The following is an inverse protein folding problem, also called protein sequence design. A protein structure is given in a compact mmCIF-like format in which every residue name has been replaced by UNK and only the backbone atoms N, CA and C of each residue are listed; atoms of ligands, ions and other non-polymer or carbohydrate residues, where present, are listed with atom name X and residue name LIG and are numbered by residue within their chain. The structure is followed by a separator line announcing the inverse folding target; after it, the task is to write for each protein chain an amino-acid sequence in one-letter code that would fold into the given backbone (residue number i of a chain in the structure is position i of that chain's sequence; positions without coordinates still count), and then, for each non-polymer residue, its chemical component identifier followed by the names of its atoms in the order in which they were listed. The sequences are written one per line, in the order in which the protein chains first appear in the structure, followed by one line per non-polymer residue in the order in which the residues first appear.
data_IF_604161512381
#
_entry.id   IF_604161512381
#
_cell.length_a   1.000
_cell.length_b   1.000
_cell.length_c   1.000
_cell.angle_alpha   90.00
_cell.angle_beta   90.00
_cell.angle_gamma   90.00
#
_symmetry.space_group_name_H-M   'P 1'
#
loop_
_entity.id
_entity.type
_entity.pdbx_description
1 polymer ?
#
# COMPACT_ATOMS: atom_id res chain seq x y z
N UNK A 1 24.13 -56.31 55.52
CA UNK A 1 24.00 -54.93 56.24
C UNK A 1 22.85 -54.20 55.45
N UNK A 2 21.86 -53.67 56.20
CA UNK A 2 20.89 -53.50 55.87
C UNK A 2 20.67 -51.63 56.95
N UNK A 3 21.08 -50.61 56.35
CA UNK A 3 21.07 -49.28 56.56
C UNK A 3 20.93 -48.31 55.21
N UNK A 4 20.92 -47.09 55.31
CA UNK A 4 19.22 -46.48 56.08
C UNK A 4 19.00 -45.17 55.14
N UNK A 5 17.45 -44.81 55.42
CA UNK A 5 17.71 -43.45 55.36
C UNK A 5 17.52 -42.47 53.75
N UNK A 6 16.88 -41.78 53.09
CA UNK A 6 15.67 -41.19 53.54
C UNK A 6 15.42 -40.01 52.36
N UNK A 7 14.31 -39.91 51.62
CA UNK A 7 14.07 -38.46 50.61
C UNK A 7 13.26 -39.12 49.32
N UNK A 8 12.03 -38.48 49.40
CA UNK A 8 11.77 -37.51 49.37
C UNK A 8 11.73 -36.48 47.80
N UNK A 9 10.30 -36.37 47.28
CA UNK A 9 9.80 -35.54 45.93
C UNK A 9 10.72 -36.03 44.60
N UNK A 10 10.24 -35.46 43.65
CA UNK A 10 9.02 -34.84 43.17
C UNK A 10 8.86 -35.19 41.94
N UNK A 11 7.90 -35.22 40.96
CA UNK A 11 7.13 -35.23 39.65
C UNK A 11 8.86 -35.16 38.56
N UNK A 12 9.69 -35.42 38.24
CA UNK A 12 9.75 -35.08 37.03
C UNK A 12 9.74 -34.98 35.87
N UNK A 13 8.78 -33.95 35.66
CA UNK A 13 8.81 -33.15 34.21
C UNK A 13 8.64 -34.20 32.87
N UNK A 14 7.61 -34.28 32.18
CA UNK A 14 6.50 -35.13 30.82
C UNK A 14 7.42 -34.17 30.28
N UNK A 15 8.44 -34.49 29.36
CA UNK A 15 8.81 -33.51 28.08
C UNK A 15 8.52 -33.68 27.07
N UNK A 16 7.03 -32.54 27.04
CA UNK A 16 6.47 -32.38 25.49
C UNK A 16 7.06 -32.13 24.78
N UNK A 17 7.96 -33.00 23.29
CA UNK A 17 8.74 -32.70 22.69
C UNK A 17 7.36 -31.95 21.17
N UNK A 18 6.77 -30.68 21.89
CA UNK A 18 5.98 -30.16 20.78
C UNK A 18 7.07 -29.01 20.21
N UNK A 19 7.72 -29.06 18.98
CA UNK A 19 8.81 -28.32 18.20
C UNK A 19 7.31 -27.12 17.97
N UNK A 20 7.54 -26.25 18.23
CA UNK A 20 6.29 -24.73 17.84
C UNK A 20 6.62 -24.70 16.14
N UNK A 21 5.64 -24.62 15.58
CA UNK A 21 5.64 -24.32 14.12
C UNK A 21 5.76 -22.49 14.39
N UNK A 22 7.05 -22.28 14.27
CA UNK A 22 7.35 -20.97 13.93
C UNK A 22 6.51 -20.37 13.18
N UNK A 23 5.54 -19.86 13.69
CA UNK A 23 5.16 -18.18 12.23
C UNK A 23 5.50 -17.46 11.84
N UNK A 24 5.96 -18.13 10.50
CA UNK A 24 5.91 -17.46 9.13
C UNK A 24 4.88 -15.97 8.93
N UNK A 25 4.70 -15.16 9.84
CA UNK A 25 4.26 -14.05 9.35
C UNK A 25 4.87 -13.27 8.94
N UNK A 26 5.10 -13.31 7.38
CA UNK A 26 5.50 -12.60 6.67
C UNK A 26 4.16 -11.51 6.67
N UNK A 27 4.19 -10.15 7.23
CA UNK A 27 3.56 -8.76 7.29
C UNK A 27 4.32 -8.69 6.04
N UNK A 28 3.30 -8.82 5.00
CA UNK A 28 3.65 -8.01 3.97
C UNK A 28 2.87 -6.29 4.04
N UNK A 29 3.74 -5.24 4.87
CA UNK A 29 3.31 -4.36 4.79
C UNK A 29 3.10 -3.65 3.54
N UNK A 30 1.90 -4.15 2.88
CA UNK A 30 1.49 -3.04 1.19
C UNK A 30 1.46 -1.52 2.10
N UNK A 31 2.45 -0.70 1.60
CA UNK A 31 2.78 0.60 1.76
C UNK A 31 1.38 1.44 1.55
N UNK A 32 0.72 1.03 2.79
CA UNK A 32 -0.63 2.28 2.31
C UNK A 32 -0.61 3.17 1.70
N UNK A 33 -0.74 4.01 0.94
CA UNK A 33 -0.39 4.93 0.34
C UNK A 33 -1.65 6.04 1.05
N UNK A 34 -0.88 7.02 2.15
CA UNK A 34 -1.89 7.64 3.21
C UNK A 34 -2.26 8.58 2.67
N UNK A 35 -3.72 9.47 2.34
CA UNK A 35 -3.72 10.49 1.82
C UNK A 35 -4.22 11.37 3.22
N UNK A 36 -3.69 12.45 3.71
CA UNK A 36 -4.37 13.06 4.97
C UNK A 36 -4.88 14.24 4.40
N UNK A 37 -4.35 14.86 3.59
CA UNK A 37 -4.75 15.97 2.45
C UNK A 37 -5.15 16.06 0.95
N UNK A 38 -5.50 16.73 0.18
CA UNK A 38 -5.76 16.33 -1.24
C UNK A 38 -5.29 17.88 -1.84
N UNK A 39 -5.29 18.11 -3.00
CA UNK A 39 -4.63 19.09 -3.85
C UNK A 39 -5.99 19.88 -3.68
N UNK A 40 -6.06 21.38 -4.10
CA UNK A 40 -7.25 21.74 -4.66
C UNK A 40 -6.66 22.10 -6.55
N UNK A 41 -7.96 21.61 -7.38
CA UNK A 41 -7.86 22.48 -8.48
C UNK A 41 -7.33 24.04 -8.45
N UNK A 42 -6.57 24.43 -9.68
CA UNK A 42 -6.29 25.51 -9.64
C UNK A 42 -7.54 26.08 -10.53
N UNK A 43 -8.06 27.69 -9.91
CA UNK A 43 -8.88 28.25 -10.73
C UNK A 43 -8.98 28.96 -12.27
N UNK A 44 -9.31 28.90 -12.80
CA UNK A 44 -9.91 29.60 -14.28
C UNK A 44 -8.74 28.85 -15.27
N UNK A 45 -8.09 27.56 -15.15
CA UNK A 45 -7.98 26.57 -16.15
C UNK A 45 -8.80 26.16 -17.20
N UNK A 46 -8.45 26.47 -18.47
CA UNK A 46 -9.41 25.67 -19.45
C UNK A 46 -9.48 23.74 -19.40
N UNK A 47 -10.24 23.16 -19.61
CA UNK A 47 -10.43 21.90 -20.14
C UNK A 47 -8.68 21.21 -20.61
N UNK A 48 -8.27 22.13 -21.75
CA UNK A 48 -6.90 21.58 -22.57
C UNK A 48 -5.63 21.84 -20.99
N UNK A 49 -5.48 23.19 -20.85
CA UNK A 49 -4.89 23.27 -19.83
C UNK A 49 -4.61 22.52 -18.38
N UNK A 50 -5.62 22.06 -18.08
CA UNK A 50 -5.96 21.43 -16.90
C UNK A 50 -5.87 19.57 -17.42
N UNK A 51 -6.01 19.48 -18.41
CA UNK A 51 -5.63 17.97 -19.01
C UNK A 51 -6.85 17.21 -18.80
N UNK A 52 -7.99 17.82 -18.60
CA UNK A 52 -9.30 17.06 -18.15
C UNK A 52 -9.66 15.88 -19.25
N UNK A 53 -8.86 15.74 -20.33
CA UNK A 53 -9.38 14.21 -21.02
C UNK A 53 -8.63 13.02 -20.14
N UNK A 54 -9.29 12.62 -19.02
CA UNK A 54 -8.76 11.75 -18.10
C UNK A 54 -10.08 10.43 -18.59
N UNK A 55 -9.58 9.69 -18.23
CA UNK A 55 -11.20 8.01 -18.39
C UNK A 55 -11.75 8.54 -17.03
N UNK A 56 -13.07 8.54 -17.84
CA UNK A 56 -14.36 9.11 -16.69
C UNK A 56 -14.56 8.07 -15.74
N UNK A 57 -14.01 7.20 -15.34
CA UNK A 57 -13.84 6.65 -13.82
C UNK A 57 -13.23 7.15 -12.97
N UNK A 58 -11.91 7.84 -13.66
CA UNK A 58 -10.90 8.45 -12.77
C UNK A 58 -11.23 9.96 -12.48
N UNK A 59 -12.87 10.57 -12.84
CA UNK A 59 -13.37 11.86 -12.88
C UNK A 59 -13.43 11.56 -11.06
N UNK A 60 -13.21 12.58 -10.64
CA UNK A 60 -13.55 13.51 -9.41
C UNK A 60 -12.28 12.59 -8.10
N UNK A 61 -11.11 12.06 -8.89
CA UNK A 61 -10.02 11.33 -8.09
C UNK A 61 -9.04 12.62 -7.85
N UNK A 62 -8.57 13.09 -6.75
CA UNK A 62 -7.44 14.49 -6.67
C UNK A 62 -6.00 14.13 -6.12
N UNK A 63 -5.01 14.38 -6.60
CA UNK A 63 -3.66 13.82 -6.08
C UNK A 63 -3.24 14.88 -4.83
N UNK A 64 -2.72 14.23 -3.88
CA UNK A 64 -2.69 14.10 -2.68
C UNK A 64 -1.28 15.09 -2.19
N UNK A 65 -2.08 16.97 -1.64
CA UNK A 65 -1.09 17.32 -1.21
C UNK A 65 -0.09 17.00 0.07
N UNK A 66 -0.36 15.99 1.25
CA UNK A 66 0.48 15.56 2.02
C UNK A 66 0.23 14.34 1.78
N UNK A 67 1.39 13.26 1.69
CA UNK A 67 2.44 14.09 1.48
C UNK A 67 2.95 14.58 -0.02
N UNK A 68 2.36 15.12 -0.50
CA UNK A 68 2.88 15.47 -1.89
C UNK A 68 3.05 14.83 -2.84
N UNK A 69 2.00 13.97 -3.30
CA UNK A 69 1.61 13.27 -4.66
C UNK A 69 2.02 14.01 -6.06
N UNK A 70 2.62 13.46 -6.65
CA UNK A 70 3.28 13.97 -7.75
C UNK A 70 2.38 13.29 -8.78
N UNK A 71 1.94 14.21 -10.34
CA UNK A 71 1.57 13.74 -11.01
C UNK A 71 1.49 11.81 -11.74
N UNK A 72 2.07 11.54 -11.48
CA UNK A 72 3.37 10.17 -11.86
C UNK A 72 2.54 9.13 -10.75
N UNK A 73 2.67 9.52 -9.62
CA UNK A 73 2.41 8.73 -8.49
C UNK A 73 0.47 8.50 -8.07
N UNK A 74 0.25 9.91 -8.64
CA UNK A 74 -1.19 9.88 -8.91
C UNK A 74 -1.41 8.79 -10.18
N UNK A 75 -1.14 8.98 -11.00
CA UNK A 75 -1.39 7.74 -12.09
C UNK A 75 -1.15 6.40 -11.44
N UNK A 76 0.28 6.34 -10.90
CA UNK A 76 0.42 4.86 -10.71
C UNK A 76 -0.62 4.59 -9.77
N UNK A 77 -0.87 4.99 -8.47
CA UNK A 77 -2.31 4.81 -7.68
C UNK A 77 -3.75 4.24 -7.88
N UNK A 78 -3.89 5.19 -9.28
CA UNK A 78 -5.17 4.32 -10.01
C UNK A 78 -5.50 3.41 -10.46
N UNK A 79 -3.92 3.91 -11.37
CA UNK A 79 -4.18 2.32 -12.22
C UNK A 79 -3.55 1.03 -11.54
N UNK A 80 -3.23 1.01 -10.13
CA UNK A 80 -2.59 0.16 -9.76
C UNK A 80 -4.24 -0.65 -8.54
N UNK A 81 -4.94 0.52 -8.55
CA UNK A 81 -6.15 0.26 -7.71
C UNK A 81 -7.34 -0.53 -8.68
N UNK A 82 -7.15 0.10 -9.84
CA UNK A 82 -7.85 -0.43 -11.27
C UNK A 82 -7.76 -1.75 -11.52
N UNK A 83 -6.53 -1.96 -12.20
CA UNK A 83 -5.74 -2.29 -13.10
C UNK A 83 -4.91 -3.95 -11.99
N UNK A 84 -4.48 -3.47 -11.25
CA UNK A 84 -2.93 -3.97 -10.62
C UNK A 84 -1.52 -3.00 -11.09
N UNK A 85 -0.52 -3.76 -10.61
CA UNK A 85 0.61 -3.23 -10.53
C UNK A 85 1.01 -3.95 -11.63
N UNK A 86 1.55 -3.02 -13.00
CA UNK A 86 2.30 -3.85 -14.51
C UNK A 86 1.05 -3.92 -15.34
N UNK A 87 -0.04 -4.10 -14.95
CA UNK A 87 -1.40 -3.98 -15.42
C UNK A 87 -1.74 -3.62 -16.54
N UNK A 88 -0.86 -2.11 -16.83
CA UNK A 88 -1.33 -0.82 -17.91
C UNK A 88 -0.22 -0.45 -18.29
N UNK A 89 -0.74 0.30 -20.03
CA UNK A 89 0.37 0.63 -20.53
C UNK A 89 1.02 2.18 -20.20
N UNK A 90 2.40 2.14 -19.92
CA UNK A 90 2.89 3.70 -19.84
C UNK A 90 3.61 3.85 -20.91
N UNK A 91 3.07 5.02 -21.72
CA UNK A 91 3.78 5.70 -22.72
C UNK A 91 2.80 7.03 -23.59
N UNK A 92 3.31 7.77 -24.63
CA UNK A 92 2.47 8.83 -25.33
C UNK A 92 0.98 8.50 -25.49
N UNK A 93 0.06 8.98 -24.97
CA UNK A 93 -1.21 8.93 -25.21
C UNK A 93 -2.15 7.84 -24.56
N UNK A 94 -1.16 7.09 -23.45
CA UNK A 94 -1.98 5.95 -22.35
C UNK A 94 -2.33 6.44 -21.84
N UNK A 95 -3.46 6.18 -20.63
CA UNK A 95 -4.39 6.37 -19.89
C UNK A 95 -3.45 6.95 -18.27
N UNK A 96 -2.09 6.20 -18.15
CA UNK A 96 -0.73 6.59 -17.40
C UNK A 96 -0.87 8.22 -18.13
N UNK A 97 0.09 8.62 -18.77
CA UNK A 97 0.06 9.57 -19.68
C UNK A 97 -0.67 11.13 -19.29
N UNK A 98 -2.10 10.72 -19.13
CA UNK A 98 -3.44 11.45 -19.53
C UNK A 98 -3.42 11.92 -17.56
N UNK A 99 -3.71 10.98 -17.11
CA UNK A 99 -3.52 11.03 -15.61
C UNK A 99 -2.71 11.91 -15.36
N UNK A 100 -1.41 11.12 -15.45
CA UNK A 100 0.02 12.32 -15.20
C UNK A 100 -0.33 13.31 -15.25
N UNK A 101 -0.15 13.48 -16.46
CA UNK A 101 -1.29 15.22 -17.04
C UNK A 101 -1.92 15.84 -15.95
N UNK A 102 -2.95 15.24 -15.92
CA UNK A 102 -3.80 15.95 -14.76
C UNK A 102 -3.67 16.32 -13.64
N UNK A 103 -2.79 14.99 -12.82
CA UNK A 103 -2.19 15.36 -11.59
C UNK A 103 -1.32 16.54 -11.40
N UNK A 104 -0.61 16.93 -12.27
CA UNK A 104 0.52 17.86 -12.37
C UNK A 104 -0.02 19.38 -13.09
N UNK A 105 -1.33 19.04 -13.60
CA UNK A 105 -1.40 20.03 -14.64
C UNK A 105 -2.74 21.07 -13.39
N UNK A 106 -3.32 20.23 -13.69
CA UNK A 106 -4.89 20.66 -12.31
C UNK A 106 -4.81 21.20 -11.42
N UNK A 107 -4.03 21.04 -11.04
CA UNK A 107 -3.82 21.06 -9.36
C UNK A 107 -2.22 21.49 -8.71
#
# INVERSE_FOLDING_TARGET
MRNLLLGITLAVTFVVGLLPITNFISSANAATFSCSEYKTRLANQTAKEAATDIPSWASGERPCKNPNETGSAFAKRLLDAKYGAGNYKTGTNTEYSKLQKFGDRAF
#
